data_IF_761543439515
#
_entry.id   IF_761543439515
#
_cell.length_a   1.000
_cell.length_b   1.000
_cell.length_c   1.000
_cell.angle_alpha   90.00
_cell.angle_beta   90.00
_cell.angle_gamma   90.00
#
_symmetry.space_group_name_H-M   'P 1'
#
loop_
_entity.id
_entity.type
_entity.pdbx_description
1 polymer ?
#
# COMPACT_ATOMS: atom_id res chain seq x y z
N UNK A 1 43.14 27.21 0.88
CA UNK A 1 42.81 25.89 1.32
C UNK A 1 41.66 26.10 2.13
N UNK A 2 41.19 27.08 3.42
CA UNK A 2 40.02 26.57 4.27
C UNK A 2 39.11 27.49 3.62
N UNK A 3 38.56 28.75 2.53
CA UNK A 3 38.17 29.06 2.06
C UNK A 3 37.05 28.40 0.74
N UNK A 4 38.04 27.41 0.24
CA UNK A 4 37.80 26.92 -0.92
C UNK A 4 36.19 25.74 -0.12
N UNK A 5 36.96 24.79 0.48
CA UNK A 5 36.21 23.71 2.14
C UNK A 5 34.70 24.90 2.50
N UNK A 6 35.04 26.01 2.83
CA UNK A 6 33.37 26.89 2.89
C UNK A 6 32.95 26.63 1.87
N UNK A 7 33.17 27.29 0.51
CA UNK A 7 32.16 26.90 -0.47
C UNK A 7 32.09 25.67 -1.18
N UNK A 8 32.96 24.64 -0.34
CA UNK A 8 32.52 23.44 -1.33
C UNK A 8 31.10 23.04 -0.27
N UNK A 9 31.07 23.03 1.11
CA UNK A 9 30.07 23.12 2.34
C UNK A 9 28.95 24.02 1.96
N UNK A 10 28.93 25.19 1.19
CA UNK A 10 27.84 25.96 1.09
C UNK A 10 26.91 25.80 -0.39
N UNK A 11 27.80 24.93 -1.19
CA UNK A 11 27.12 24.31 -2.36
C UNK A 11 26.30 23.10 -2.22
N UNK A 12 27.13 22.08 -1.14
CA UNK A 12 26.87 21.24 -0.54
C UNK A 12 25.25 21.13 0.06
N UNK A 13 25.42 22.21 1.14
CA UNK A 13 24.19 22.60 1.80
C UNK A 13 23.31 22.92 1.08
N UNK A 14 23.57 23.95 -0.12
CA UNK A 14 21.92 24.07 -1.44
C UNK A 14 21.56 22.91 -2.05
N UNK A 15 22.73 22.08 -2.01
CA UNK A 15 22.64 20.84 -3.01
C UNK A 15 21.73 19.77 -1.89
N UNK A 16 21.89 19.52 -0.73
CA UNK A 16 20.84 18.71 -0.03
C UNK A 16 19.51 19.32 0.66
N UNK A 17 19.50 20.55 0.19
CA UNK A 17 18.51 21.80 0.44
C UNK A 17 17.49 21.69 -1.00
N UNK A 18 17.87 21.26 -2.15
CA UNK A 18 17.41 20.84 -3.34
C UNK A 18 16.85 19.91 -3.59
N UNK A 19 17.78 18.78 -3.24
CA UNK A 19 17.19 17.40 -2.77
C UNK A 19 16.03 16.87 -1.91
N UNK A 20 15.56 17.62 -0.98
CA UNK A 20 15.19 17.59 -0.27
C UNK A 20 13.33 18.19 -0.60
N UNK A 21 13.56 19.24 -1.35
CA UNK A 21 12.88 19.73 -2.23
C UNK A 21 12.00 19.19 -3.45
N UNK A 22 12.90 18.41 -4.11
CA UNK A 22 12.43 17.16 -5.28
C UNK A 22 11.95 16.15 -4.64
N UNK A 23 12.40 15.42 -4.00
CA UNK A 23 12.25 14.63 -2.74
C UNK A 23 10.43 14.70 -2.47
N UNK A 24 10.06 16.06 -1.70
CA UNK A 24 9.10 16.34 -1.17
C UNK A 24 7.78 16.40 -2.35
N UNK A 25 8.34 17.62 -3.45
CA UNK A 25 7.36 16.72 -4.63
C UNK A 25 7.29 15.67 -5.22
N UNK A 26 8.02 14.96 -5.37
CA UNK A 26 8.51 13.55 -5.78
C UNK A 26 7.27 12.66 -5.39
N UNK A 27 7.31 13.15 -3.74
CA UNK A 27 6.22 12.28 -3.10
C UNK A 27 4.85 12.66 -3.52
N UNK A 28 4.88 14.29 -3.47
CA UNK A 28 3.46 14.84 -3.54
C UNK A 28 2.52 14.40 -5.02
N UNK A 29 3.51 13.93 -5.71
CA UNK A 29 2.88 13.93 -7.35
C UNK A 29 2.72 12.53 -7.40
N UNK A 30 3.54 11.13 -6.37
CA UNK A 30 3.31 10.31 -6.19
C UNK A 30 1.48 9.82 -5.48
N UNK A 31 1.33 10.64 -4.58
CA UNK A 31 0.36 10.68 -3.41
C UNK A 31 -0.90 10.51 -4.91
N UNK A 32 -0.77 11.98 -5.67
CA UNK A 32 -2.18 12.51 -6.45
C UNK A 32 -2.40 11.52 -7.73
N UNK A 33 -0.96 10.87 -8.30
CA UNK A 33 -1.23 9.88 -8.81
C UNK A 33 -2.07 8.85 -8.99
N UNK A 34 -1.44 8.36 -7.41
CA UNK A 34 -2.55 6.61 -7.17
C UNK A 34 -3.98 6.88 -6.93
N UNK A 35 -3.90 8.55 -6.05
CA UNK A 35 -5.50 8.80 -5.76
C UNK A 35 -6.32 9.13 -6.84
N UNK A 36 -5.77 9.33 -8.20
CA UNK A 36 -6.32 9.66 -9.25
C UNK A 36 -6.43 7.74 -9.79
N UNK A 37 -5.97 7.30 -9.78
CA UNK A 37 -5.97 5.80 -10.32
C UNK A 37 -7.28 4.93 -9.22
N UNK A 38 -7.03 5.03 -8.15
CA UNK A 38 -7.95 4.51 -6.93
C UNK A 38 -9.43 5.15 -7.27
N UNK A 39 -9.62 6.08 -7.46
CA UNK A 39 -10.91 7.00 -8.07
C UNK A 39 -11.37 6.60 -9.35
N UNK A 40 -10.37 6.38 -10.15
CA UNK A 40 -11.00 5.70 -11.14
C UNK A 40 -11.04 4.45 -10.96
N UNK A 41 -10.60 3.37 -10.72
CA UNK A 41 -11.00 1.94 -10.35
C UNK A 41 -12.17 1.93 -9.94
N UNK A 42 -12.66 2.50 -8.69
CA UNK A 42 -13.60 2.35 -7.61
C UNK A 42 -15.03 2.88 -8.86
N UNK A 43 -14.77 3.97 -9.51
CA UNK A 43 -15.96 4.33 -10.21
C UNK A 43 -16.35 3.50 -11.52
N UNK A 44 -15.19 2.23 -11.92
CA UNK A 44 -15.91 1.35 -12.74
C UNK A 44 -15.93 0.10 -12.36
N UNK A 45 -16.14 -0.27 -11.15
CA UNK A 45 -16.29 -1.28 -10.25
C UNK A 45 -17.56 -1.09 -9.70
N UNK A 46 -18.07 0.14 -9.35
CA UNK A 46 -19.01 0.43 -8.37
C UNK A 46 -20.35 -0.56 -9.21
N UNK A 47 -20.57 -0.99 -10.17
CA UNK A 47 -21.52 -1.72 -10.81
C UNK A 47 -21.66 -2.94 -10.44
N UNK A 48 -20.36 -3.54 -10.23
CA UNK A 48 -20.49 -5.28 -9.31
C UNK A 48 -20.55 -5.17 -8.10
N UNK A 49 -20.28 -4.34 -7.31
CA UNK A 49 -20.41 -4.53 -5.87
C UNK A 49 -21.91 -4.01 -5.93
N UNK A 50 -22.71 -2.99 -6.08
CA UNK A 50 -24.34 -3.22 -6.11
C UNK A 50 -24.89 -3.95 -6.43
N UNK A 51 -24.71 -5.09 -7.56
CA UNK A 51 -25.09 -6.13 -8.13
C UNK A 51 -24.97 -7.85 -6.97
N UNK A 52 -23.66 -7.47 -6.49
CA UNK A 52 -23.34 -8.59 -5.40
C UNK A 52 -24.21 -8.54 -3.99
N UNK A 53 -24.71 -7.16 -3.68
CA UNK A 53 -24.96 -6.54 -2.67
C UNK A 53 -26.80 -7.15 -2.11
N UNK A 54 -27.87 -7.09 -3.87
CA UNK A 54 -28.64 -7.80 -3.92
C UNK A 54 -29.01 -9.66 -3.59
N UNK A 55 -27.81 -9.57 -3.93
CA UNK A 55 -28.17 -11.15 -4.01
C UNK A 55 -28.59 -12.24 -2.61
N UNK A 56 -28.64 -11.58 -1.66
CA UNK A 56 -29.43 -12.36 -0.39
C UNK A 56 -28.07 -12.87 0.29
N UNK A 57 -26.60 -12.68 -0.03
CA UNK A 57 -25.56 -13.45 0.71
C UNK A 57 -25.46 -13.06 2.16
N UNK A 58 -25.69 -14.49 2.94
CA UNK A 58 -25.37 -14.31 4.67
C UNK A 58 -24.15 -14.02 4.62
N UNK A 59 -24.43 -13.30 6.12
CA UNK A 59 -22.74 -12.19 6.63
C UNK A 59 -21.86 -13.46 6.46
N UNK A 60 -21.92 -14.47 7.14
CA UNK A 60 -20.79 -15.51 7.09
C UNK A 60 -20.73 -15.90 5.46
N UNK A 61 -20.79 -15.52 4.47
CA UNK A 61 -21.38 -16.15 2.99
C UNK A 61 -20.41 -14.55 2.91
N UNK A 62 -20.48 -13.61 2.95
CA UNK A 62 -19.85 -12.25 2.32
C UNK A 62 -18.56 -12.17 2.66
N UNK A 63 -18.39 -12.65 4.46
CA UNK A 63 -17.09 -12.57 4.78
C UNK A 63 -16.22 -13.74 4.23
N UNK A 64 -16.26 -14.67 3.76
CA UNK A 64 -15.46 -15.92 3.32
C UNK A 64 -15.55 -15.26 1.57
N UNK A 65 -16.12 -14.79 1.24
CA UNK A 65 -15.91 -14.75 -0.27
C UNK A 65 -15.01 -13.28 -0.31
N UNK A 66 -15.12 -12.41 0.49
CA UNK A 66 -14.35 -11.15 0.55
C UNK A 66 -12.56 -11.71 1.28
N UNK A 67 -12.94 -12.55 2.20
CA UNK A 67 -11.22 -12.79 2.62
C UNK A 67 -10.75 -13.07 1.41
N UNK A 68 -11.59 -14.05 0.79
CA UNK A 68 -10.92 -15.28 -0.39
C UNK A 68 -9.72 -13.80 -1.16
N UNK A 69 -11.19 -13.33 -1.49
CA UNK A 69 -10.86 -12.24 -2.90
C UNK A 69 -9.39 -11.20 -2.12
N UNK A 70 -9.42 -10.98 -0.87
CA UNK A 70 -8.19 -9.86 -0.53
C UNK A 70 -7.19 -10.86 -0.09
N UNK A 71 -7.37 -12.15 0.38
CA UNK A 71 -5.97 -13.20 0.59
C UNK A 71 -5.23 -13.38 -1.34
N UNK A 72 -6.21 -13.23 -1.66
CA UNK A 72 -5.73 -13.40 -3.45
C UNK A 72 -5.28 -12.26 -3.94
N UNK A 73 -5.69 -11.35 -3.33
CA UNK A 73 -4.60 -10.02 -3.91
C UNK A 73 -3.60 -9.61 -2.90
N UNK A 74 -3.82 -10.01 -1.91
CA UNK A 74 -2.29 -10.01 -0.94
C UNK A 74 -1.17 -11.03 -1.77
N UNK A 75 -1.79 -12.12 -1.97
CA UNK A 75 -0.51 -12.99 -2.47
C UNK A 75 -0.12 -12.49 -4.12
N UNK A 76 -0.96 -12.12 -4.65
CA UNK A 76 -0.78 -11.51 -6.11
C UNK A 76 0.83 -10.08 -6.02
N UNK A 77 -0.01 -8.99 -5.32
CA UNK A 77 0.97 -8.37 -4.70
C UNK A 77 2.44 -8.73 -4.22
N UNK A 78 2.58 -9.96 -3.21
CA UNK A 78 3.55 -9.69 -2.90
C UNK A 78 4.73 -10.74 -4.04
N UNK A 79 3.98 -11.80 -4.49
CA UNK A 79 4.59 -12.47 -5.62
C UNK A 79 5.64 -11.04 -6.60
N UNK A 80 4.99 -9.70 -7.04
CA UNK A 80 5.41 -8.76 -7.31
C UNK A 80 6.43 -8.36 -6.14
N UNK A 81 6.25 -7.85 -5.59
CA UNK A 81 6.82 -7.24 -4.21
C UNK A 81 8.45 -7.66 -3.88
N UNK A 82 8.12 -9.02 -3.83
CA UNK A 82 9.74 -9.73 -3.53
C UNK A 82 10.84 -9.11 -4.07
N UNK A 83 9.96 -9.88 -5.81
CA UNK A 83 11.69 -9.21 -6.61
C UNK A 83 11.96 -7.92 -6.31
N UNK A 84 10.88 -7.04 -6.77
CA UNK A 84 11.30 -5.37 -6.54
C UNK A 84 12.03 -4.88 -5.50
N UNK A 85 11.92 -5.62 -4.36
CA UNK A 85 12.46 -5.41 -2.80
C UNK A 85 13.54 -6.00 -2.66
N UNK A 86 13.65 -7.23 -3.47
CA UNK A 86 15.17 -7.93 -3.83
C UNK A 86 16.25 -6.51 -4.55
N UNK A 87 15.60 -6.49 -5.78
CA UNK A 87 16.25 -5.27 -6.50
C UNK A 87 16.71 -3.93 -5.90
N UNK A 88 16.00 -3.19 -4.97
CA UNK A 88 15.86 -2.36 -4.48
C UNK A 88 17.02 -2.46 -3.25
N UNK A 89 17.00 -3.56 -2.51
CA UNK A 89 17.50 -4.03 -1.16
C UNK A 89 18.99 -4.50 -1.55
N UNK A 90 19.47 -4.86 -2.65
CA UNK A 90 20.81 -5.76 -3.67
C UNK A 90 21.33 -4.19 -3.70
N UNK A 91 20.60 -3.05 -4.62
CA UNK A 91 21.80 -1.83 -5.48
C UNK A 91 21.15 -1.05 -3.84
N UNK A 92 20.95 -0.95 -2.90
CA UNK A 92 21.39 -0.17 -1.60
C UNK A 92 22.37 -0.88 -0.97
N UNK A 93 22.43 -2.38 -0.88
CA UNK A 93 23.53 -2.72 -0.14
C UNK A 93 24.84 -3.10 -0.92
N UNK A 94 24.74 -2.50 -2.13
CA UNK A 94 25.81 -2.09 -2.59
C UNK A 94 27.10 -0.82 -2.03
N UNK A 95 26.22 0.01 -1.91
CA UNK A 95 26.87 0.98 -1.45
C UNK A 95 27.08 0.96 0.15
N UNK A 96 26.91 -0.11 0.63
CA UNK A 96 27.69 -0.04 1.71
C UNK A 96 28.58 -1.15 1.87
N UNK A 97 29.86 -0.44 2.43
CA UNK A 97 30.92 -1.88 2.87
C UNK A 97 30.35 -3.05 3.64
N UNK A 98 29.14 -3.06 4.76
CA UNK A 98 29.49 -3.67 4.80
C UNK A 98 28.00 -4.34 4.49
N UNK A 99 27.61 -5.53 3.93
CA UNK A 99 26.27 -6.20 3.80
C UNK A 99 25.52 -6.69 5.51
N UNK A 100 24.48 -6.72 5.39
CA UNK A 100 23.82 -7.44 6.22
C UNK A 100 23.29 -8.88 5.29
N UNK A 101 23.27 -9.74 5.69
CA UNK A 101 22.40 -10.59 5.28
C UNK A 101 21.00 -10.86 5.39
N UNK A 102 20.71 -10.31 3.65
CA UNK A 102 18.98 -10.75 4.15
C UNK A 102 18.29 -11.67 3.93
N UNK A 103 17.76 -12.37 5.34
CA UNK A 103 17.51 -13.93 4.82
C UNK A 103 15.87 -14.24 4.45
N UNK A 104 15.49 -14.89 3.65
CA UNK A 104 14.32 -15.68 3.19
C UNK A 104 12.85 -15.69 4.34
N UNK A 105 13.49 -15.40 5.53
CA UNK A 105 12.72 -15.52 6.47
C UNK A 105 12.23 -14.25 6.83
N UNK A 106 12.53 -13.23 6.33
CA UNK A 106 12.68 -11.35 6.46
C UNK A 106 10.94 -11.03 5.88
N UNK A 107 10.97 -11.86 4.35
CA UNK A 107 9.93 -11.63 3.54
C UNK A 107 8.67 -12.66 3.78
N UNK A 108 8.63 -13.97 4.43
CA UNK A 108 8.09 -14.04 5.06
C UNK A 108 7.54 -13.76 6.23
N UNK A 109 7.71 -13.35 7.18
CA UNK A 109 7.59 -12.46 8.28
C UNK A 109 6.76 -11.43 7.82
N UNK A 110 7.00 -10.32 6.81
CA UNK A 110 6.05 -9.56 6.15
C UNK A 110 4.63 -9.75 5.30
N UNK A 111 5.00 -10.82 4.58
CA UNK A 111 3.67 -11.68 4.09
C UNK A 111 2.86 -11.39 5.45
N UNK A 112 3.37 -12.11 6.46
CA UNK A 112 2.31 -12.81 7.73
C UNK A 112 2.08 -11.53 8.42
N UNK A 113 2.54 -10.61 8.69
CA UNK A 113 1.93 -9.21 9.12
C UNK A 113 0.90 -8.51 8.41
N UNK A 114 1.50 -8.54 6.81
CA UNK A 114 -0.09 -7.86 5.70
C UNK A 114 -0.86 -8.78 5.65
N UNK A 115 -0.78 -9.72 6.03
CA UNK A 115 -1.98 -10.53 5.33
C UNK A 115 -2.82 -10.74 6.94
N UNK A 116 -2.17 -10.97 8.40
CA UNK A 116 -2.43 -10.70 9.46
C UNK A 116 -3.54 -9.12 9.49
N UNK A 117 -3.14 -8.36 8.98
CA UNK A 117 -3.55 -6.41 9.11
C UNK A 117 -4.63 -7.09 8.23
N UNK A 118 -4.81 -7.28 7.26
CA UNK A 118 -5.43 -7.86 5.91
C UNK A 118 -6.90 -7.91 6.08
N UNK A 119 -7.00 -9.60 6.45
CA UNK A 119 -7.92 -10.56 7.26
C UNK A 119 -8.59 -9.34 8.26
N UNK A 120 -8.01 -9.05 9.44
CA UNK A 120 -8.40 -8.26 10.60
C UNK A 120 -9.19 -7.27 10.46
N UNK A 121 -8.35 -6.00 9.40
CA UNK A 121 -9.49 -5.10 9.03
C UNK A 121 -10.64 -5.42 8.02
N UNK A 122 -10.36 -6.60 7.44
CA UNK A 122 -11.85 -7.01 6.10
C UNK A 122 -12.87 -7.03 6.83
N UNK A 123 -12.31 -8.79 7.89
CA UNK A 123 -12.88 -8.70 9.41
C UNK A 123 -14.07 -7.60 9.42
N UNK A 124 -13.24 -6.55 10.19
CA UNK A 124 -13.83 -5.88 10.89
C UNK A 124 -14.99 -4.51 10.03
N UNK A 125 -14.79 -4.91 8.94
CA UNK A 125 -15.22 -3.43 7.93
C UNK A 125 -16.56 -4.19 7.58
N UNK A 126 -16.47 -5.85 6.90
CA UNK A 126 -17.46 -6.29 6.81
C UNK A 126 -18.50 -6.90 8.08
N UNK A 127 -17.51 -7.13 9.20
CA UNK A 127 -18.76 -7.14 10.32
C UNK A 127 -19.47 -5.82 10.41
N UNK A 128 -18.95 -4.81 10.70
CA UNK A 128 -19.23 -3.37 10.98
C UNK A 128 -21.01 -3.23 9.54
N UNK A 129 -20.17 -3.64 8.59
CA UNK A 129 -21.02 -2.99 7.25
C UNK A 129 -22.09 -4.14 7.20
N UNK A 130 -22.33 -5.31 7.97
CA UNK A 130 -23.22 -6.62 8.02
C UNK A 130 -24.21 -5.92 9.05
N UNK A 131 -24.02 -5.33 10.50
CA UNK A 131 -24.18 -5.16 11.48
C UNK A 131 -24.81 -3.51 11.58
N UNK A 132 -24.59 -3.07 10.28
CA UNK A 132 -25.44 -1.86 10.00
C UNK A 132 -26.32 -2.00 9.38
N UNK A 133 -27.49 -2.00 9.59
CA UNK A 133 -28.91 -2.36 9.65
C UNK A 133 -29.06 -2.26 7.97
N UNK A 134 -29.82 -2.62 7.43
CA UNK A 134 -29.80 -2.27 6.12
C UNK A 134 -31.31 -1.48 6.11
N UNK A 135 -32.23 -1.32 6.74
CA UNK A 135 -33.42 -0.71 7.09
C UNK A 135 -32.95 0.75 7.19
N UNK A 136 -31.78 1.43 7.44
CA UNK A 136 -31.40 2.91 7.32
C UNK A 136 -31.22 3.50 6.23
N UNK A 137 -29.97 2.87 5.27
CA UNK A 137 -29.85 3.66 4.19
C UNK A 137 -31.29 3.91 2.74
N UNK A 138 -32.38 3.22 3.21
CA UNK A 138 -33.67 3.65 2.58
C UNK A 138 -34.07 4.60 2.50
N UNK A 139 -34.15 5.43 4.05
CA UNK A 139 -34.92 6.39 4.08
C UNK A 139 -34.69 7.94 3.73
N UNK A 140 -33.85 8.13 2.61
CA UNK A 140 -33.00 9.39 2.41
C UNK A 140 -32.91 9.43 1.03
N UNK A 141 -33.92 8.66 0.14
CA UNK A 141 -34.10 8.73 -1.05
C UNK A 141 -35.88 9.33 -1.30
#
# INVERSE_FOLDING_TARGET
>A
MDEEIGNQYYKEQKLSNLLTLFSLLSILISIVGVFGLVLFETQYRRKEIGIRKIHGATVGEILRMFNKIYVRIVLACFVVAVPIAYCIVDRWLENFAYKAPVEIWIYLAALAIVLGTTVATVLIQTYRAATDNPARSLKKH
#
